data_IF_484379124675
#
_entry.id   IF_484379124675
#
_cell.length_a   1.000
_cell.length_b   1.000
_cell.length_c   1.000
_cell.angle_alpha   90.00
_cell.angle_beta   90.00
_cell.angle_gamma   90.00
#
_symmetry.space_group_name_H-M   'P 1'
#
loop_
_entity.id
_entity.type
_entity.pdbx_description
1 polymer ?
#
# COMPACT_ATOMS: atom_id res chain seq x y z
N UNK A 1 -8.24 -26.74 10.27
CA UNK A 1 -7.11 -26.37 9.21
C UNK A 1 -6.08 -27.08 9.20
N UNK A 2 -5.17 -26.92 8.65
CA UNK A 2 -3.96 -27.64 8.96
C UNK A 2 -2.75 -26.53 9.10
N UNK A 3 -2.14 -26.58 10.89
CA UNK A 3 -0.85 -26.36 10.81
C UNK A 3 0.33 -26.22 9.63
N UNK A 4 0.53 -24.68 9.75
CA UNK A 4 2.17 -25.02 8.56
C UNK A 4 2.94 -25.82 9.10
N UNK A 5 3.64 -26.49 7.76
CA UNK A 5 4.21 -27.83 8.05
C UNK A 5 6.49 -26.97 7.48
N UNK A 6 6.93 -27.32 7.60
CA UNK A 6 8.38 -26.79 7.21
C UNK A 6 8.41 -28.42 6.00
N UNK A 7 7.91 -29.93 5.80
CA UNK A 7 7.51 -30.48 4.76
C UNK A 7 6.92 -29.71 3.22
N UNK A 8 7.53 -30.55 2.37
CA UNK A 8 7.95 -29.87 0.76
C UNK A 8 6.61 -29.71 0.02
N UNK A 9 5.48 -30.39 1.55
CA UNK A 9 3.83 -30.60 0.33
C UNK A 9 2.80 -30.03 1.75
N UNK A 10 3.56 -28.99 2.33
CA UNK A 10 2.32 -28.33 3.39
C UNK A 10 1.06 -28.53 3.09
N UNK A 11 -0.11 -28.62 3.84
CA UNK A 11 -1.43 -28.54 3.57
C UNK A 11 -1.94 -27.53 3.85
N UNK A 12 -1.34 -26.31 4.27
CA UNK A 12 -2.09 -25.25 4.82
C UNK A 12 -2.77 -24.37 4.04
N UNK A 13 -3.56 -23.76 4.70
CA UNK A 13 -4.79 -22.88 2.96
C UNK A 13 -3.85 -21.92 2.46
N UNK A 14 -3.14 -21.16 3.53
CA UNK A 14 -1.66 -20.32 2.62
C UNK A 14 -1.12 -21.51 1.14
N UNK A 15 -0.43 -22.04 1.73
CA UNK A 15 0.39 -23.05 0.58
C UNK A 15 -0.53 -23.69 -0.21
N UNK A 16 -1.86 -24.35 -0.04
CA UNK A 16 -2.92 -24.78 -0.94
C UNK A 16 -3.18 -23.42 -1.56
N UNK A 17 -3.56 -22.45 -1.06
CA UNK A 17 -4.14 -21.46 -1.85
C UNK A 17 -2.87 -20.88 -3.44
N UNK A 18 -1.73 -20.67 -2.31
CA UNK A 18 -0.58 -20.16 -3.47
C UNK A 18 -0.63 -21.29 -4.33
N UNK A 19 -0.37 -22.55 -4.20
CA UNK A 19 -0.71 -23.75 -5.47
C UNK A 19 -1.66 -23.56 -6.59
N UNK A 20 -3.03 -23.42 -6.01
CA UNK A 20 -4.06 -23.69 -6.56
C UNK A 20 -4.51 -22.61 -7.65
N UNK A 21 -4.14 -21.21 -6.82
CA UNK A 21 -4.69 -19.47 -7.37
C UNK A 21 -3.87 -19.22 -7.76
N UNK A 22 -2.40 -19.18 -7.40
CA UNK A 22 -1.12 -18.56 -8.13
C UNK A 22 -0.12 -19.19 -8.98
N UNK A 23 -0.58 -20.78 -8.83
CA UNK A 23 0.26 -21.38 -9.28
C UNK A 23 1.89 -22.54 -9.46
N UNK A 24 2.00 -21.20 -7.69
CA UNK A 24 3.34 -21.58 -7.55
C UNK A 24 3.52 -23.25 -7.01
N UNK A 25 4.65 -24.27 -7.78
CA UNK A 25 4.88 -25.35 -7.47
C UNK A 25 5.23 -25.83 -6.12
N UNK A 26 6.23 -24.36 -5.42
CA UNK A 26 6.79 -24.50 -4.04
C UNK A 26 7.19 -23.32 -3.68
N UNK A 27 5.57 -23.48 -2.60
CA UNK A 27 5.31 -22.48 -2.15
C UNK A 27 6.23 -21.86 -1.11
N UNK A 28 6.77 -22.66 -0.07
CA UNK A 28 8.13 -22.55 0.58
C UNK A 28 9.06 -21.41 -0.07
N UNK A 29 9.58 -21.54 -1.14
CA UNK A 29 10.41 -21.21 -2.13
C UNK A 29 9.98 -19.68 -2.78
N UNK A 30 8.86 -19.82 -2.86
CA UNK A 30 8.33 -18.36 -3.31
C UNK A 30 7.85 -17.56 -1.91
N UNK A 31 7.63 -17.87 -0.83
CA UNK A 31 7.47 -16.94 0.44
C UNK A 31 9.20 -16.98 0.78
N UNK A 32 9.94 -17.63 0.78
CA UNK A 32 11.34 -17.28 1.21
C UNK A 32 11.28 -16.09 -0.16
N UNK A 33 11.24 -16.25 -0.97
CA UNK A 33 12.17 -15.35 -2.09
C UNK A 33 11.14 -14.02 -2.12
N UNK A 34 9.81 -14.04 -1.56
CA UNK A 34 9.33 -12.57 -1.40
C UNK A 34 9.73 -12.19 0.34
N UNK A 35 9.70 -12.86 0.51
CA UNK A 35 10.74 -12.17 2.17
C UNK A 35 11.78 -11.60 2.02
N UNK A 36 12.55 -11.71 1.34
CA UNK A 36 14.01 -11.48 0.73
C UNK A 36 14.00 -10.48 0.13
N UNK A 37 12.99 -10.25 -0.94
CA UNK A 37 12.45 -9.02 -1.70
C UNK A 37 11.73 -7.74 -1.41
N UNK A 38 11.11 -8.19 0.32
CA UNK A 38 10.64 -7.64 1.38
C UNK A 38 11.61 -6.88 2.10
N UNK A 39 12.49 -7.67 2.63
CA UNK A 39 13.77 -7.56 3.08
C UNK A 39 14.90 -6.14 2.68
N UNK A 40 15.00 -6.34 1.45
CA UNK A 40 15.86 -5.49 0.40
C UNK A 40 15.20 -4.20 -0.23
N UNK A 41 13.90 -3.96 0.20
CA UNK A 41 13.20 -2.07 0.39
C UNK A 41 14.23 -1.26 1.02
N UNK A 42 14.13 -0.25 0.95
CA UNK A 42 14.19 0.82 2.27
C UNK A 42 12.97 0.91 2.66
N UNK A 43 13.31 1.30 3.89
CA UNK A 43 12.79 1.53 5.17
C UNK A 43 11.40 2.36 4.50
N UNK A 44 11.30 3.43 3.21
CA UNK A 44 10.23 4.55 2.58
C UNK A 44 9.05 3.39 1.67
N UNK A 45 10.00 2.19 1.50
CA UNK A 45 9.18 1.90 0.31
C UNK A 45 8.67 -0.10 1.21
N UNK A 46 9.08 0.03 2.12
CA UNK A 46 9.01 -1.31 3.04
C UNK A 46 7.11 -1.24 3.49
N UNK A 47 6.10 -2.12 2.59
CA UNK A 47 4.83 -2.10 2.97
C UNK A 47 4.25 -2.50 4.22
N UNK A 48 5.55 -3.19 4.66
CA UNK A 48 5.52 -3.81 6.05
C UNK A 48 5.85 -2.94 7.21
N UNK A 49 6.42 -1.56 7.30
CA UNK A 49 6.10 -0.73 8.17
C UNK A 49 4.42 0.35 8.04
N UNK A 50 4.81 0.95 9.46
CA UNK A 50 3.51 1.36 9.45
C UNK A 50 3.68 2.81 9.00
N UNK A 51 2.69 2.78 7.81
CA UNK A 51 2.53 4.25 7.18
C UNK A 51 2.76 5.25 8.05
N UNK A 52 3.55 6.35 7.73
CA UNK A 52 4.12 7.32 8.75
C UNK A 52 2.89 8.41 9.23
N UNK A 53 2.25 8.62 10.15
CA UNK A 53 1.40 9.38 10.64
C UNK A 53 1.40 10.82 10.20
N UNK A 54 0.82 10.69 8.65
CA UNK A 54 0.37 11.73 8.15
C UNK A 54 -1.16 12.37 7.68
N UNK A 55 -1.75 12.45 9.08
CA UNK A 55 -2.92 13.38 9.23
C UNK A 55 -2.61 14.25 9.38
N UNK A 56 -2.23 15.39 8.75
CA UNK A 56 -1.82 16.96 9.14
C UNK A 56 -3.27 17.07 10.38
N UNK A 57 -3.16 17.51 11.34
CA UNK A 57 -3.45 18.08 12.56
C UNK A 57 -4.47 19.32 11.23
N UNK A 58 -5.13 19.59 10.79
CA UNK A 58 -6.13 20.56 9.91
C UNK A 58 -6.58 21.51 10.91
N UNK A 59 -5.94 21.85 11.80
CA UNK A 59 -5.93 23.11 12.77
C UNK A 59 -5.11 24.02 12.62
N UNK A 60 -4.84 24.08 11.70
CA UNK A 60 -4.20 25.81 11.61
C UNK A 60 -5.32 26.46 10.57
N UNK A 61 -5.66 27.47 11.44
CA UNK A 61 -6.81 28.34 11.69
C UNK A 61 -6.69 28.85 9.96
N UNK A 62 -7.51 28.80 9.17
CA UNK A 62 -7.46 29.62 8.02
C UNK A 62 -7.89 30.93 8.37
N UNK A 63 -6.61 32.07 8.28
CA UNK A 63 -6.61 33.58 8.89
C UNK A 63 -6.53 33.67 7.26
N UNK A 64 -8.27 33.89 6.69
CA UNK A 64 -9.02 34.54 5.97
C UNK A 64 -8.90 35.86 5.79
N UNK A 65 -7.40 36.24 5.50
CA UNK A 65 -7.10 37.77 4.57
C UNK A 65 -6.30 37.67 3.19
N UNK A 66 -6.72 36.76 2.32
CA UNK A 66 -6.75 37.19 0.64
C UNK A 66 -7.19 36.25 0.27
N UNK A 67 -8.69 36.48 -0.59
CA UNK A 67 -9.45 35.63 -1.23
C UNK A 67 -8.73 34.79 -2.57
N UNK A 68 -7.40 35.48 -2.79
CA UNK A 68 -6.38 34.89 -3.92
C UNK A 68 -5.08 34.03 -4.08
N UNK A 69 -4.84 33.94 -2.61
CA UNK A 69 -3.64 33.34 -2.30
C UNK A 69 -4.00 31.72 -1.52
N UNK A 70 -4.31 30.27 -2.53
CA UNK A 70 -4.42 29.01 -2.17
C UNK A 70 -2.77 29.01 -2.13
N UNK A 71 -2.40 28.65 -0.50
CA UNK A 71 -0.97 28.20 -0.47
C UNK A 71 -1.12 26.99 -1.07
N UNK A 72 0.14 26.49 -1.67
CA UNK A 72 0.58 25.49 -1.89
C UNK A 72 0.99 24.38 -0.64
N UNK A 73 -0.06 23.46 -0.80
CA UNK A 73 -0.23 21.90 0.68
C UNK A 73 0.40 20.94 -0.13
N UNK A 74 1.81 21.08 0.18
CA UNK A 74 2.78 19.41 -0.95
C UNK A 74 2.37 18.12 -0.01
N UNK A 75 0.82 18.40 0.86
CA UNK A 75 0.53 16.82 1.57
C UNK A 75 0.13 16.45 0.63
N UNK A 76 -0.05 15.52 -0.67
CA UNK A 76 -0.38 14.37 -1.42
C UNK A 76 -2.07 13.67 -0.37
N UNK A 77 -2.44 14.35 0.04
CA UNK A 77 -4.23 13.82 0.34
C UNK A 77 -4.84 13.80 -0.92
N UNK A 78 -4.93 13.43 -1.33
CA UNK A 78 -6.19 13.54 -2.39
C UNK A 78 -7.36 13.51 -1.81
N UNK A 79 -7.76 14.37 -1.75
CA UNK A 79 -9.26 15.36 -1.33
C UNK A 79 -9.84 15.53 -2.67
N UNK A 80 -11.38 14.94 -2.63
CA UNK A 80 -12.06 14.93 -3.42
C UNK A 80 -12.69 13.63 -4.27
N UNK A 81 -13.52 13.54 -5.00
CA UNK A 81 -13.89 12.26 -5.68
C UNK A 81 -13.05 11.66 -6.56
N UNK A 82 -13.22 10.13 -7.08
CA UNK A 82 -12.97 9.81 -7.91
C UNK A 82 -12.81 10.48 -9.26
N UNK A 83 -14.21 11.34 -9.33
CA UNK A 83 -14.35 11.72 -10.93
C UNK A 83 -13.51 13.13 -10.56
N UNK A 84 -12.91 13.62 -9.78
CA UNK A 84 -12.27 14.65 -9.52
C UNK A 84 -10.88 14.88 -10.01
N UNK A 85 -10.22 13.72 -10.11
CA UNK A 85 -9.15 13.22 -10.75
C UNK A 85 -9.47 12.74 -11.95
N UNK A 86 -10.28 12.56 -12.67
CA UNK A 86 -10.47 12.43 -14.28
C UNK A 86 -10.85 13.68 -14.60
N UNK A 87 -11.29 14.89 -14.06
CA UNK A 87 -11.87 16.40 -14.49
C UNK A 87 -10.16 16.64 -15.63
N UNK A 88 -8.75 16.27 -14.83
CA UNK A 88 -8.09 17.08 -15.64
C UNK A 88 -7.89 16.36 -17.07
N UNK A 89 -8.73 15.40 -17.43
CA UNK A 89 -8.26 14.99 -18.80
C UNK A 89 -9.85 14.69 -19.37
N UNK A 90 -10.69 15.53 -18.86
CA UNK A 90 -12.10 15.48 -19.39
C UNK A 90 -12.87 16.90 -20.48
N UNK A 91 -11.41 18.01 -19.68
CA UNK A 91 -11.86 19.30 -20.70
C UNK A 91 -10.65 19.78 -20.93
N UNK A 92 -10.82 19.44 -22.66
CA UNK A 92 -10.43 20.15 -23.94
C UNK A 92 -11.19 21.05 -24.96
#
# INVERSE_FOLDING_TARGET
DGQHSTRGRCGCIACRHTREQLGCQSPRKCFQKAKTLLEALPSKWDPCTCPPPEIPDDNETDDESDENISMFRPHMITRGTVADMFRIFAEG
#
